data_IF_304391123756
#
_entry.id   IF_304391123756
#
_cell.length_a   1.000
_cell.length_b   1.000
_cell.length_c   1.000
_cell.angle_alpha   90.00
_cell.angle_beta   90.00
_cell.angle_gamma   90.00
#
_symmetry.space_group_name_H-M   'P 1'
#
loop_
_entity.id
_entity.type
_entity.pdbx_description
1 polymer ?
#
# COMPACT_ATOMS: atom_id res chain seq x y z
N UNK A 1 -1.58 -19.02 -22.37
CA UNK A 1 -1.23 -18.34 -21.35
C UNK A 1 0.11 -18.51 -20.73
N UNK A 2 1.25 -17.69 -20.30
CA UNK A 2 2.07 -17.82 -19.75
C UNK A 2 2.00 -17.12 -17.93
N UNK A 3 2.58 -18.27 -16.93
CA UNK A 3 2.10 -17.87 -15.89
C UNK A 3 2.60 -16.56 -15.04
N UNK A 4 3.67 -15.82 -15.99
CA UNK A 4 3.96 -14.71 -15.74
C UNK A 4 3.32 -13.58 -16.17
N UNK A 5 2.06 -13.65 -17.45
CA UNK A 5 1.18 -13.32 -18.37
C UNK A 5 0.10 -13.30 -17.26
N UNK A 6 -0.95 -14.34 -16.44
CA UNK A 6 -1.30 -14.35 -15.73
C UNK A 6 -1.16 -13.98 -14.29
N UNK A 7 -0.17 -13.72 -13.59
CA UNK A 7 0.55 -13.76 -12.59
C UNK A 7 0.36 -11.94 -12.98
N UNK A 8 0.80 -10.71 -13.98
CA UNK A 8 0.28 -9.59 -14.36
C UNK A 8 -1.40 -9.14 -14.23
N UNK A 9 -2.34 -10.03 -14.15
CA UNK A 9 -3.51 -9.85 -14.50
C UNK A 9 -4.14 -10.10 -13.63
N UNK A 10 -3.28 -10.91 -12.00
CA UNK A 10 -4.23 -10.97 -10.98
C UNK A 10 -3.66 -10.02 -9.92
N UNK A 11 -2.62 -9.59 -10.18
CA UNK A 11 -1.77 -8.43 -9.10
C UNK A 11 -2.58 -6.80 -9.09
N UNK A 12 -2.78 -6.83 -8.44
CA UNK A 12 -3.55 -5.37 -8.08
C UNK A 12 -2.59 -4.54 -8.06
N UNK A 13 -2.28 -3.35 -8.83
CA UNK A 13 -1.31 -2.56 -9.12
C UNK A 13 -1.84 -1.47 -8.48
N UNK A 14 -1.50 0.02 -7.91
CA UNK A 14 -1.95 1.35 -7.94
C UNK A 14 -1.01 2.40 -8.04
N UNK A 15 -1.33 3.00 -9.30
CA UNK A 15 -0.37 4.30 -9.63
C UNK A 15 -0.66 5.61 -9.03
N UNK A 16 0.22 6.23 -8.07
CA UNK A 16 0.53 7.78 -7.12
C UNK A 16 1.21 8.73 -8.31
N UNK A 17 0.43 9.42 -8.51
CA UNK A 17 1.26 10.62 -8.89
C UNK A 17 1.82 12.27 -7.67
N UNK A 18 2.60 12.86 -8.05
CA UNK A 18 2.69 13.95 -7.02
C UNK A 18 2.34 15.23 -7.49
N UNK A 19 1.40 15.79 -6.59
CA UNK A 19 0.73 16.78 -7.68
C UNK A 19 1.76 17.74 -8.01
N UNK A 20 2.19 19.00 -8.97
CA UNK A 20 3.00 19.90 -8.92
C UNK A 20 4.44 18.89 -9.49
N UNK A 21 4.44 18.30 -9.90
CA UNK A 21 5.67 17.28 -10.42
C UNK A 21 5.06 16.32 -11.44
N UNK A 22 6.23 15.60 -12.39
CA UNK A 22 6.16 14.32 -12.92
C UNK A 22 6.47 13.46 -12.50
N UNK A 23 6.70 13.41 -10.94
CA UNK A 23 6.94 12.20 -10.05
C UNK A 23 6.12 11.51 -9.95
N UNK A 24 6.11 9.98 -9.71
CA UNK A 24 5.18 9.11 -9.21
C UNK A 24 5.54 7.41 -8.45
N UNK A 25 4.91 6.75 -8.20
CA UNK A 25 5.29 5.85 -7.52
C UNK A 25 4.27 4.45 -7.29
N UNK A 26 4.48 3.67 -8.13
CA UNK A 26 3.70 2.10 -8.26
C UNK A 26 3.56 0.95 -7.24
N UNK A 27 2.45 0.78 -6.72
CA UNK A 27 2.71 -0.15 -5.63
C UNK A 27 1.46 -1.57 -6.01
N UNK A 28 2.24 -2.43 -5.22
CA UNK A 28 1.29 -3.78 -5.65
C UNK A 28 0.55 -4.11 -4.57
N UNK A 29 -0.63 -4.45 -4.64
CA UNK A 29 -0.93 -5.07 -2.59
C UNK A 29 -0.21 -6.06 -2.61
N UNK A 30 -0.17 -6.08 -0.84
CA UNK A 30 0.61 -6.73 0.10
C UNK A 30 0.06 -8.01 -0.21
N UNK A 31 0.89 -9.25 -0.09
CA UNK A 31 0.61 -11.11 -0.28
C UNK A 31 0.07 -11.01 0.65
N UNK A 32 -0.25 -12.56 1.17
CA UNK A 32 -1.36 -12.95 2.60
C UNK A 32 0.08 -13.13 3.29
N UNK A 33 1.11 -13.80 2.97
CA UNK A 33 1.97 -13.98 3.71
C UNK A 33 2.59 -12.61 4.62
N UNK A 34 3.23 -11.48 3.25
CA UNK A 34 3.63 -10.15 3.91
C UNK A 34 2.40 -9.60 5.06
N UNK A 35 1.53 -9.84 4.69
CA UNK A 35 0.20 -9.44 5.61
C UNK A 35 0.34 -10.19 7.44
N UNK A 36 0.57 -11.60 7.09
CA UNK A 36 0.80 -12.37 7.71
C UNK A 36 1.97 -12.23 8.86
N UNK A 37 3.37 -12.10 8.18
CA UNK A 37 4.15 -11.77 8.83
C UNK A 37 4.44 -10.36 9.78
N UNK A 38 3.66 -9.48 9.22
CA UNK A 38 3.48 -7.97 10.18
C UNK A 38 2.41 -8.04 11.36
N UNK A 39 1.47 -8.71 10.57
CA UNK A 39 0.13 -9.12 11.61
C UNK A 39 0.33 -9.85 12.53
N UNK A 40 1.61 -10.61 12.90
CA UNK A 40 1.90 -11.51 14.47
C UNK A 40 1.59 -10.60 15.26
N UNK A 41 1.16 -9.97 16.23
CA UNK A 41 0.69 -9.43 16.95
C UNK A 41 -0.37 -9.25 18.06
N UNK A 42 -0.49 -10.44 18.42
CA UNK A 42 -1.06 -10.88 19.62
C UNK A 42 -3.04 -10.31 19.69
N UNK A 43 -3.95 -11.76 19.68
CA UNK A 43 -5.17 -11.59 19.76
C UNK A 43 -6.27 -10.57 19.26
N UNK A 44 -7.63 -11.06 18.43
CA UNK A 44 -8.27 -10.90 18.06
C UNK A 44 -7.97 -9.96 16.39
N UNK A 45 -8.72 -10.86 15.56
CA UNK A 45 -8.98 -10.27 13.91
C UNK A 45 -7.61 -9.20 13.42
N UNK A 46 -6.47 -9.39 13.03
CA UNK A 46 -5.69 -8.80 12.78
C UNK A 46 -5.41 -7.01 12.09
N UNK A 47 -6.64 -6.83 13.04
CA UNK A 47 -6.58 -5.34 12.29
C UNK A 47 -5.72 -4.47 11.22
N UNK A 48 -5.39 -4.93 9.48
CA UNK A 48 -4.58 -4.27 9.06
C UNK A 48 -4.47 -2.44 9.69
N UNK A 49 -3.27 -2.14 10.15
CA UNK A 49 -3.10 -0.93 10.68
C UNK A 49 -2.58 -0.27 9.79
N UNK A 50 -2.31 1.28 9.90
CA UNK A 50 -1.60 1.84 9.04
C UNK A 50 -0.50 1.83 9.02
N UNK A 51 0.07 1.53 10.71
CA UNK A 51 1.47 1.35 11.07
C UNK A 51 2.26 0.21 10.31
N UNK A 52 1.38 -1.12 9.89
CA UNK A 52 1.52 -2.70 8.87
C UNK A 52 2.01 -2.22 7.58
N UNK A 53 0.95 -1.12 7.25
CA UNK A 53 0.95 -0.95 5.77
C UNK A 53 2.17 -0.23 5.52
N UNK A 54 2.49 0.92 6.43
CA UNK A 54 3.82 1.69 6.26
C UNK A 54 5.14 0.86 6.19
N UNK A 55 5.23 -0.34 6.72
CA UNK A 55 6.36 -0.72 6.47
C UNK A 55 5.91 -2.00 5.27
N UNK A 56 5.38 -2.09 4.88
CA UNK A 56 4.80 -2.98 3.57
C UNK A 56 5.45 -2.07 2.46
N UNK A 57 5.48 -0.75 2.33
CA UNK A 57 5.22 0.09 1.00
C UNK A 57 6.90 -0.07 0.32
N UNK A 58 7.96 -0.59 1.09
CA UNK A 58 9.59 -0.53 0.36
C UNK A 58 9.00 -2.13 -0.58
N UNK A 59 8.41 -3.13 0.16
CA UNK A 59 8.61 -4.30 -0.70
C UNK A 59 7.35 -4.32 -1.39
N UNK A 60 6.27 -3.32 -1.31
CA UNK A 60 5.14 -3.03 -2.41
C UNK A 60 5.48 -2.49 -3.55
N UNK A 61 6.53 -1.82 -3.30
CA UNK A 61 7.32 -0.41 -4.74
C UNK A 61 7.82 -1.45 -5.97
N UNK A 62 6.92 -1.07 -6.94
CA UNK A 62 7.12 -1.94 -8.22
C UNK A 62 8.07 -1.02 -9.08
N UNK A 63 7.59 0.21 -9.31
CA UNK A 63 7.55 1.11 -10.12
C UNK A 63 7.98 2.38 -9.04
N UNK A 64 9.04 3.51 -9.89
CA UNK A 64 9.52 4.89 -9.83
C UNK A 64 9.94 5.36 -10.53
N UNK A 65 10.25 7.05 -10.55
CA UNK A 65 11.02 7.43 -11.70
C UNK A 65 11.71 8.79 -10.82
N UNK A 66 12.05 8.79 -9.41
CA UNK A 66 12.79 9.49 -8.66
C UNK A 66 14.39 9.09 -9.08
N UNK A 67 15.37 9.99 -9.07
CA UNK A 67 16.26 10.15 -9.72
C UNK A 67 17.23 11.32 -8.27
N UNK A 68 18.62 10.85 -8.01
CA UNK A 68 20.03 11.35 -7.57
C UNK A 68 19.50 12.66 -8.62
N UNK A 69 20.52 13.91 -7.79
CA UNK A 69 20.76 15.23 -8.46
C UNK A 69 21.90 14.25 -9.81
N UNK A 70 22.60 13.26 -9.76
CA UNK A 70 23.55 12.53 -10.59
C UNK A 70 22.72 12.01 -11.98
N UNK A 71 21.71 12.34 -11.89
CA UNK A 71 20.88 11.46 -12.65
C UNK A 71 20.62 9.64 -12.51
N UNK A 72 21.19 8.81 -11.38
CA UNK A 72 21.06 7.35 -10.72
C UNK A 72 19.35 7.85 -10.54
N UNK A 73 18.85 6.61 -10.46
CA UNK A 73 17.54 6.07 -10.00
C UNK A 73 17.84 5.81 -8.52
N UNK A 74 16.98 6.28 -7.85
CA UNK A 74 17.08 5.77 -6.11
C UNK A 74 16.70 4.16 -6.13
N UNK A 75 16.82 3.92 -4.40
CA UNK A 75 16.39 2.65 -4.61
C UNK A 75 14.68 2.91 -3.95
N UNK A 76 14.13 1.58 -4.06
CA UNK A 76 12.93 1.86 -3.33
C UNK A 76 12.80 2.00 -1.83
N UNK A 77 13.68 1.44 -1.07
CA UNK A 77 14.01 2.01 0.55
C UNK A 77 14.34 3.58 0.86
N UNK A 78 14.75 4.32 -0.75
CA UNK A 78 15.27 6.02 -0.50
C UNK A 78 14.37 6.66 -0.93
N UNK A 79 13.54 6.01 -1.59
CA UNK A 79 12.23 6.32 -2.05
C UNK A 79 11.29 6.58 -0.70
N UNK A 80 10.99 5.20 -0.26
CA UNK A 80 10.24 5.34 1.01
C UNK A 80 10.56 6.26 2.17
N UNK A 81 12.07 6.57 2.32
CA UNK A 81 12.50 6.95 3.56
C UNK A 81 12.10 8.80 3.06
N UNK A 82 12.31 8.90 1.54
CA UNK A 82 12.09 10.46 0.88
C UNK A 82 10.16 10.60 1.38
N UNK A 83 9.23 9.41 1.28
CA UNK A 83 8.22 9.92 1.54
C UNK A 83 7.77 10.25 3.06
N UNK A 84 8.24 9.19 3.89
CA UNK A 84 8.23 9.11 5.24
C UNK A 84 8.91 10.85 5.59
N UNK A 85 9.48 11.42 5.25
CA UNK A 85 9.61 13.19 5.76
C UNK A 85 8.33 13.43 5.81
N UNK A 86 7.35 13.37 4.96
CA UNK A 86 6.15 14.11 4.61
C UNK A 86 5.44 13.13 5.36
N UNK A 87 4.90 13.24 6.61
CA UNK A 87 3.67 12.22 7.60
C UNK A 87 2.11 12.59 6.42
N UNK A 88 2.19 13.63 6.11
CA UNK A 88 0.61 14.05 5.56
C UNK A 88 0.54 13.42 4.02
N UNK A 89 2.32 13.37 3.77
CA UNK A 89 1.76 12.63 2.13
C UNK A 89 2.19 11.34 1.53
N UNK A 90 2.89 10.40 3.02
CA UNK A 90 2.91 9.40 3.26
C UNK A 90 1.49 8.62 3.58
N UNK A 91 0.90 9.41 4.26
CA UNK A 91 -0.26 8.80 5.38
C UNK A 91 -1.45 8.69 3.87
N UNK A 92 -1.29 10.16 3.09
CA UNK A 92 -2.59 9.98 2.09
C UNK A 92 -2.06 8.98 1.34
N UNK A 93 -1.10 8.73 0.86
CA UNK A 93 -0.50 7.74 -0.06
C UNK A 93 -1.06 6.28 0.38
N UNK A 94 -0.27 5.77 1.38
CA UNK A 94 -1.31 4.44 2.12
C UNK A 94 -2.41 4.70 2.15
N UNK A 95 -3.53 5.61 2.49
CA UNK A 95 -4.96 5.10 2.41
C UNK A 95 -5.47 4.92 1.54
N UNK A 96 -4.77 5.76 0.17
CA UNK A 96 -5.25 5.35 -1.14
C UNK A 96 -4.77 4.42 -1.92
N UNK A 97 -3.75 3.90 -1.51
CA UNK A 97 -3.82 2.75 -1.58
C UNK A 97 -4.08 1.34 -0.64
N UNK A 98 -4.81 1.40 0.45
CA UNK A 98 -5.04 0.52 1.13
C UNK A 98 -6.44 0.34 0.90
N UNK A 99 -6.94 1.81 0.35
CA UNK A 99 -8.62 1.89 -0.11
C UNK A 99 -8.50 1.08 -1.54
N UNK A 100 -7.36 1.31 -2.65
CA UNK A 100 -7.43 0.45 -3.95
C UNK A 100 -7.46 -1.03 -4.08
N UNK A 101 -6.99 -1.73 -3.02
CA UNK A 101 -7.25 -3.34 -2.79
C UNK A 101 -8.08 -3.43 -1.35
N UNK A 102 -9.09 -2.90 -0.82
CA UNK A 102 -9.87 -2.97 0.00
C UNK A 102 -10.72 -2.80 -0.03
N UNK A 103 -11.15 -2.00 -1.09
CA UNK A 103 -12.52 -2.26 -2.02
C UNK A 103 -13.09 -3.86 -2.37
N UNK A 104 -12.27 -4.50 -2.32
CA UNK A 104 -12.60 -5.89 -2.39
C UNK A 104 -13.14 -6.56 -1.24
N UNK A 105 -13.26 -5.73 0.10
CA UNK A 105 -13.13 -6.16 1.20
C UNK A 105 -14.48 -5.13 1.66
N UNK A 106 -15.80 -5.56 1.26
CA UNK A 106 -16.96 -4.91 1.89
C UNK A 106 -16.75 -4.52 3.49
N UNK A 107 -16.68 -3.38 4.17
CA UNK A 107 -16.89 -3.21 5.13
C UNK A 107 -17.98 -3.95 5.83
N UNK A 108 -17.77 -4.96 6.71
CA UNK A 108 -18.58 -6.13 7.87
C UNK A 108 -19.65 -5.15 8.03
N UNK A 109 -21.05 -5.10 7.75
CA UNK A 109 -21.82 -3.75 8.07
C UNK A 109 -22.33 -4.40 9.70
N UNK A 110 -22.03 -3.17 9.95
CA UNK A 110 -22.18 -2.67 11.32
C UNK A 110 -23.80 -3.11 11.54
N UNK A 111 -24.02 -4.02 12.47
CA UNK A 111 -25.71 -4.59 12.85
C UNK A 111 -26.06 -3.55 13.75
N UNK A 112 -26.71 -2.81 13.15
CA UNK A 112 -27.77 -1.77 13.86
C UNK A 112 -28.65 -2.29 14.67
N UNK A 113 -27.77 -2.53 16.12
CA UNK A 113 -28.78 -2.91 17.01
C UNK A 113 -29.86 -2.10 17.38
N UNK A 114 -31.11 -2.21 16.71
CA UNK A 114 -31.95 -1.22 17.18
C UNK A 114 -32.92 -1.88 17.98
N UNK A 115 -32.21 -1.68 19.31
CA UNK A 115 -32.93 -2.41 20.29
C UNK A 115 -34.08 -1.15 20.74
N UNK A 116 -35.71 -1.78 19.97
CA UNK A 116 -36.91 -1.25 20.21
C UNK A 116 -36.85 -1.98 21.43
N UNK A 117 -37.78 -0.72 22.48
CA UNK A 117 -38.28 -0.88 23.52
C UNK A 117 -38.96 0.24 23.49
#
# INVERSE_FOLDING_TARGET
>A
MKASDFEKQYIVESKFEFEGTDGYIKLREPTEDELLELGQGKDDETKITKHILTKLVPACLVEHNFEHDDGTSLGNDEVVTLLKKSGQKINRTIKQWFEAFSDSIEPAAEEKDTKKK
#
